data_IF_774036314173
#
_entry.id   IF_774036314173
#
_cell.length_a   1.000
_cell.length_b   1.000
_cell.length_c   1.000
_cell.angle_alpha   90.00
_cell.angle_beta   90.00
_cell.angle_gamma   90.00
#
_symmetry.space_group_name_H-M   'P 1'
#
loop_
_entity.id
_entity.type
_entity.pdbx_description
1 polymer ?
#
# COMPACT_ATOMS: atom_id res chain seq x y z
N UNK A 1 16.16 9.32 -16.70
CA UNK A 1 14.65 9.99 -16.29
C UNK A 1 14.58 11.30 -15.69
N UNK A 2 13.72 12.06 -15.72
CA UNK A 2 13.56 13.26 -15.62
C UNK A 2 12.49 13.22 -14.45
N UNK A 3 12.38 13.91 -13.21
CA UNK A 3 11.17 14.21 -12.71
C UNK A 3 10.39 15.67 -13.04
N UNK A 4 8.73 15.56 -13.41
CA UNK A 4 8.31 16.68 -13.63
C UNK A 4 6.88 16.89 -12.58
N UNK A 5 6.00 17.99 -12.73
CA UNK A 5 5.46 18.22 -11.93
C UNK A 5 4.32 17.24 -11.74
N UNK A 6 3.89 16.70 -10.48
CA UNK A 6 2.95 15.65 -10.54
C UNK A 6 1.70 16.14 -10.96
N UNK A 7 1.04 15.25 -11.83
CA UNK A 7 -0.85 15.45 -12.59
C UNK A 7 -1.66 15.65 -11.53
N UNK A 8 -1.72 15.05 -10.35
CA UNK A 8 -2.67 14.71 -9.75
C UNK A 8 -2.60 15.72 -7.98
N UNK A 9 -1.55 16.07 -7.62
CA UNK A 9 -1.10 16.88 -6.74
C UNK A 9 -0.25 18.16 -6.69
N UNK A 10 -0.69 19.07 -7.02
CA UNK A 10 -0.24 20.26 -6.81
C UNK A 10 1.05 20.49 -6.04
N UNK A 11 2.21 20.66 -6.36
CA UNK A 11 3.68 20.71 -5.43
C UNK A 11 4.26 19.47 -5.73
N UNK A 12 4.03 18.55 -6.05
CA UNK A 12 4.96 17.04 -5.73
C UNK A 12 5.21 17.02 -7.33
N UNK A 13 6.29 16.24 -7.53
CA UNK A 13 6.86 15.60 -8.72
C UNK A 13 6.85 13.98 -8.53
N UNK A 14 6.84 13.87 -9.84
CA UNK A 14 6.55 12.41 -10.06
C UNK A 14 7.78 11.95 -11.36
N UNK A 15 7.88 10.54 -11.29
CA UNK A 15 9.08 10.32 -12.13
C UNK A 15 8.55 8.80 -12.72
N UNK A 16 8.57 8.48 -13.89
CA UNK A 16 8.01 7.55 -14.33
C UNK A 16 9.22 6.43 -14.60
N UNK A 17 9.11 5.04 -14.18
CA UNK A 17 9.72 4.31 -13.25
C UNK A 17 10.07 2.81 -14.81
N UNK A 18 10.09 2.95 -15.94
CA UNK A 18 9.98 1.63 -17.03
C UNK A 18 10.60 0.53 -16.47
N UNK A 19 9.20 -0.96 -16.80
CA UNK A 19 9.82 -1.76 -16.62
C UNK A 19 9.70 -2.58 -18.03
N UNK A 20 10.66 -4.03 -17.80
CA UNK A 20 10.05 -4.58 -19.09
C UNK A 20 8.84 -4.93 -19.14
N UNK A 21 8.11 -5.38 -20.62
CA UNK A 21 6.76 -5.48 -21.11
C UNK A 21 6.37 -6.94 -20.41
N UNK A 22 5.45 -6.91 -19.73
CA UNK A 22 4.80 -7.70 -19.55
C UNK A 22 3.44 -8.43 -20.72
N UNK A 23 2.96 -9.77 -19.74
CA UNK A 23 1.70 -10.09 -20.46
C UNK A 23 0.73 -9.07 -21.01
N UNK A 24 0.57 -7.72 -20.76
CA UNK A 24 -0.63 -6.55 -20.76
C UNK A 24 0.07 -5.88 -21.83
N UNK A 25 1.59 -5.76 -22.24
CA UNK A 25 2.55 -4.99 -22.91
C UNK A 25 3.63 -4.08 -22.18
N UNK A 26 3.34 -2.92 -22.83
CA UNK A 26 4.19 -2.09 -21.60
C UNK A 26 3.62 -1.61 -20.37
N UNK A 27 4.92 -1.40 -19.23
CA UNK A 27 4.54 -1.73 -18.15
C UNK A 27 5.38 -0.73 -17.51
N UNK A 28 4.73 0.37 -17.00
CA UNK A 28 5.56 1.59 -15.97
C UNK A 28 5.25 1.52 -14.41
N UNK A 29 5.87 1.82 -13.37
CA UNK A 29 5.22 2.24 -12.09
C UNK A 29 5.82 3.51 -12.03
N UNK A 30 5.15 4.70 -10.91
CA UNK A 30 5.52 6.19 -10.70
C UNK A 30 5.73 6.25 -9.79
N UNK A 31 6.80 6.74 -9.57
CA UNK A 31 7.84 7.46 -8.43
C UNK A 31 6.99 8.85 -7.89
N UNK A 32 6.13 8.75 -6.58
CA UNK A 32 6.16 10.48 -6.32
C UNK A 32 6.95 11.06 -5.19
N UNK A 33 7.16 12.34 -5.53
CA UNK A 33 8.08 12.84 -4.28
C UNK A 33 7.24 14.37 -3.69
N UNK A 34 7.57 14.59 -2.30
CA UNK A 34 7.33 16.02 -2.04
C UNK A 34 8.58 16.84 -2.46
N UNK A 35 9.08 17.33 -2.91
CA UNK A 35 10.35 18.03 -2.86
C UNK A 35 10.97 18.46 -2.07
N UNK A 36 12.08 18.66 -1.69
CA UNK A 36 13.22 19.35 -0.23
C UNK A 36 12.89 21.10 -0.18
N UNK A 37 12.31 21.60 -1.19
CA UNK A 37 12.01 22.73 -1.16
C UNK A 37 11.08 22.98 -0.06
N UNK A 38 10.29 22.48 0.06
CA UNK A 38 8.98 22.16 1.04
C UNK A 38 8.98 21.63 2.53
N UNK A 39 10.49 21.04 2.30
CA UNK A 39 10.68 20.09 3.88
C UNK A 39 11.30 21.30 4.47
N UNK A 40 11.09 21.16 6.32
CA UNK A 40 11.39 22.49 6.91
C UNK A 40 12.72 22.32 7.25
N UNK A 41 13.35 23.40 7.27
CA UNK A 41 15.29 23.32 6.92
C UNK A 41 15.72 22.94 8.27
N UNK A 42 16.34 22.21 7.62
CA UNK A 42 17.04 20.71 9.12
C UNK A 42 17.48 19.56 7.86
N UNK A 43 18.92 18.96 8.77
CA UNK A 43 19.35 17.61 7.93
C UNK A 43 17.76 16.49 8.45
N UNK A 44 17.91 15.78 7.18
CA UNK A 44 16.88 14.84 6.95
C UNK A 44 16.72 13.85 7.67
N UNK A 45 16.26 13.61 8.18
CA UNK A 45 15.92 12.29 9.58
C UNK A 45 15.90 10.81 9.01
N UNK A 46 15.37 10.89 7.81
CA UNK A 46 15.25 9.40 7.04
C UNK A 46 14.05 9.88 6.05
N UNK A 47 14.38 8.62 5.38
CA UNK A 47 13.53 8.51 3.91
C UNK A 47 12.27 7.34 4.07
N UNK A 48 11.31 7.46 3.62
CA UNK A 48 9.89 6.97 3.70
C UNK A 48 9.66 6.70 2.25
N UNK A 49 9.25 5.25 1.89
CA UNK A 49 8.70 5.14 0.59
C UNK A 49 7.26 4.14 0.59
N UNK A 50 6.17 4.81 0.56
CA UNK A 50 4.69 4.33 0.77
C UNK A 50 4.39 3.82 -0.37
N UNK A 51 3.22 2.77 0.05
CA UNK A 51 2.96 1.70 -1.03
C UNK A 51 1.55 2.20 -0.70
N UNK A 52 0.48 1.92 -2.24
CA UNK A 52 -0.86 2.06 -1.30
C UNK A 52 -1.25 0.93 -1.73
N UNK A 53 -3.14 0.41 -1.35
CA UNK A 53 -3.84 -0.54 -1.32
C UNK A 53 -3.78 -1.02 -2.39
N UNK A 54 -4.64 -2.18 -2.55
CA UNK A 54 -5.61 -2.73 -4.13
C UNK A 54 -6.53 -1.69 -4.58
N UNK A 55 -6.53 -1.33 -5.94
CA UNK A 55 -7.39 -0.46 -6.86
C UNK A 55 -7.68 1.25 -5.42
N UNK A 56 -6.55 1.32 -5.21
CA UNK A 56 -5.60 2.46 -5.19
C UNK A 56 -4.18 3.32 -5.69
N UNK A 57 -3.95 4.30 -4.84
CA UNK A 57 -2.98 4.99 -5.76
C UNK A 57 -2.63 6.07 -4.43
N UNK A 58 -1.38 6.87 -4.57
CA UNK A 58 -1.10 8.03 -3.93
C UNK A 58 -1.69 9.24 -3.85
N UNK A 59 -2.76 9.98 -3.08
CA UNK A 59 -3.38 11.50 -2.94
C UNK A 59 -3.37 11.51 -1.70
N UNK A 60 -2.85 10.88 -0.53
CA UNK A 60 -2.80 11.17 1.03
C UNK A 60 -1.69 12.39 0.82
N UNK A 61 -1.95 13.81 0.09
CA UNK A 61 -1.20 15.10 0.36
C UNK A 61 -0.62 14.97 1.85
N UNK A 62 -1.50 14.93 2.81
CA UNK A 62 -1.60 15.56 4.24
C UNK A 62 -0.18 14.53 4.84
N UNK A 63 -0.34 13.06 4.23
CA UNK A 63 0.52 11.98 5.00
C UNK A 63 2.06 12.63 4.86
N UNK A 64 2.22 12.68 2.98
CA UNK A 64 3.38 13.08 2.78
C UNK A 64 4.02 14.57 3.56
N UNK A 65 3.01 15.48 3.83
CA UNK A 65 3.10 16.79 4.95
C UNK A 65 3.46 16.37 6.36
N UNK A 66 2.95 15.50 6.39
CA UNK A 66 3.45 14.97 8.01
C UNK A 66 4.69 14.42 8.04
N UNK A 67 5.36 13.58 7.31
CA UNK A 67 6.30 13.14 7.50
C UNK A 67 7.13 14.43 7.14
N UNK A 68 7.16 15.02 6.38
CA UNK A 68 7.75 16.52 5.90
C UNK A 68 8.35 17.16 6.96
N UNK A 69 7.15 17.44 7.32
CA UNK A 69 7.43 18.00 8.86
C UNK A 69 7.90 17.54 10.44
N UNK A 70 8.09 16.31 10.03
CA UNK A 70 9.20 15.72 11.29
C UNK A 70 10.05 15.42 10.75
N UNK A 71 10.88 15.94 9.67
CA UNK A 71 12.24 15.66 9.24
C UNK A 71 12.32 14.68 7.85
N UNK A 72 11.43 14.34 7.32
CA UNK A 72 11.59 13.21 6.38
C UNK A 72 11.07 13.41 5.23
N UNK A 73 12.54 13.08 4.11
CA UNK A 73 11.68 13.09 2.71
C UNK A 73 10.81 11.66 2.47
N UNK A 74 10.05 12.16 1.50
CA UNK A 74 8.90 11.61 1.58
C UNK A 74 8.66 10.95 -0.11
N UNK A 75 8.13 9.80 -0.33
CA UNK A 75 7.95 9.45 -1.57
C UNK A 75 6.99 8.16 -1.23
N UNK A 76 6.35 8.18 -2.57
CA UNK A 76 5.49 7.53 -2.20
C UNK A 76 5.30 6.69 -3.78
N UNK A 77 5.01 5.04 -4.48
CA UNK A 77 4.74 4.36 -4.77
C UNK A 77 3.84 4.13 -5.52
N UNK A 78 3.25 4.48 -6.82
CA UNK A 78 1.87 3.82 -7.53
C UNK A 78 2.33 2.77 -8.25
N UNK A 79 2.17 1.24 -7.85
CA UNK A 79 2.35 0.25 -8.41
C UNK A 79 2.10 0.21 -9.85
N UNK A 80 2.21 -0.66 -10.39
CA UNK A 80 2.26 -1.08 -11.90
C UNK A 80 0.40 -0.84 -12.05
N UNK A 81 -0.03 -0.88 -12.88
CA UNK A 81 -1.49 -1.04 -13.34
C UNK A 81 -2.31 -0.61 -12.41
N UNK A 82 -1.82 0.69 -11.59
CA UNK A 82 -2.70 1.59 -10.91
C UNK A 82 -2.67 2.57 -10.70
N UNK A 83 -3.37 3.66 -10.52
CA UNK A 83 -2.89 5.52 -10.46
C UNK A 83 -2.39 5.77 -11.57
N UNK A 84 -1.28 6.53 -11.69
CA UNK A 84 -0.33 7.04 -12.17
C UNK A 84 -0.12 6.39 -13.50
N UNK A 85 0.51 5.11 -12.99
CA UNK A 85 0.24 3.98 -13.74
C UNK A 85 0.20 2.86 -14.22
N UNK A 86 -1.57 2.92 -14.13
CA UNK A 86 -2.34 2.97 -15.06
C UNK A 86 -2.08 2.86 -16.64
N UNK A 87 -2.16 2.21 -17.46
CA UNK A 87 -1.99 2.80 -18.90
C UNK A 87 -3.27 1.30 -19.53
N UNK A 88 -4.11 2.45 -20.94
CA UNK A 88 -5.16 1.95 -21.37
C UNK A 88 -5.55 0.59 -21.74
N UNK A 89 -4.64 -0.08 -22.36
CA UNK A 89 -4.39 -1.30 -22.75
C UNK A 89 -4.55 -2.44 -21.64
N UNK A 90 -4.07 -2.02 -20.42
CA UNK A 90 -4.02 -2.90 -18.82
C UNK A 90 -5.04 -3.33 -18.33
N UNK A 91 -4.96 -4.38 -17.74
CA UNK A 91 -6.19 -4.80 -16.66
C UNK A 91 -6.06 -4.34 -15.23
N UNK A 92 -6.47 -3.56 -14.91
CA UNK A 92 -6.88 -2.63 -13.89
C UNK A 92 -6.47 -3.25 -12.70
N UNK A 93 -5.07 -3.26 -11.72
CA UNK A 93 -4.94 -3.80 -10.32
C UNK A 93 -4.60 -5.10 -10.72
N UNK A 94 -3.95 -5.82 -11.85
CA UNK A 94 -4.14 -6.99 -11.87
C UNK A 94 -2.25 -7.33 -11.65
N UNK A 95 -1.70 -8.52 -11.49
CA UNK A 95 -0.59 -9.16 -11.21
C UNK A 95 -0.40 -10.74 -11.34
N UNK A 96 0.07 -11.39 -11.54
CA UNK A 96 0.14 -13.19 -12.01
C UNK A 96 0.87 -13.22 -10.73
N UNK A 97 1.78 -12.93 -10.10
CA UNK A 97 2.85 -12.97 -8.68
C UNK A 97 2.79 -11.82 -8.04
N UNK A 98 2.71 -11.62 -6.63
CA UNK A 98 3.07 -10.29 -5.73
C UNK A 98 4.33 -10.10 -6.17
N UNK A 99 5.69 -10.79 -6.24
CA UNK A 99 6.40 -10.24 -7.20
C UNK A 99 7.14 -9.72 -8.10
N UNK A 100 5.74 -9.33 -9.30
CA UNK A 100 5.66 -7.93 -9.91
C UNK A 100 5.82 -6.48 -9.35
N UNK A 101 4.96 -6.67 -8.16
CA UNK A 101 5.35 -5.37 -7.86
C UNK A 101 6.65 -5.25 -6.58
N UNK A 102 7.38 -6.17 -6.42
CA UNK A 102 8.28 -6.30 -5.44
C UNK A 102 9.56 -5.74 -6.92
N UNK A 103 9.35 -5.70 -8.26
CA UNK A 103 9.82 -4.90 -9.18
C UNK A 103 10.11 -3.76 -9.05
N UNK A 104 8.64 -3.04 -9.20
CA UNK A 104 8.74 -1.74 -9.06
C UNK A 104 9.15 -1.38 -7.55
N UNK A 105 8.97 -1.59 -6.53
CA UNK A 105 9.86 -1.29 -5.19
C UNK A 105 10.90 -1.51 -5.60
N UNK A 106 11.59 -2.35 -5.70
CA UNK A 106 13.28 -2.45 -6.13
C UNK A 106 13.58 -1.15 -7.45
N UNK A 107 12.92 -1.08 -8.10
CA UNK A 107 13.15 0.42 -9.11
C UNK A 107 13.29 1.77 -8.19
N UNK A 108 11.79 1.92 -7.46
CA UNK A 108 11.91 3.02 -6.62
C UNK A 108 12.96 2.90 -5.49
N UNK A 109 13.16 1.91 -5.01
CA UNK A 109 14.59 1.86 -4.27
C UNK A 109 16.09 2.59 -4.71
N UNK A 110 16.08 1.75 -6.15
CA UNK A 110 17.41 1.94 -6.49
C UNK A 110 17.33 3.48 -7.24
N UNK A 111 16.31 4.60 -7.23
CA UNK A 111 16.14 5.69 -8.10
C UNK A 111 16.22 6.48 -6.40
N UNK A 112 15.47 6.22 -5.60
CA UNK A 112 16.21 6.72 -3.90
C UNK A 112 17.23 6.60 -3.75
N UNK A 113 17.83 5.27 -3.92
CA UNK A 113 19.34 5.25 -3.26
C UNK A 113 19.69 5.18 -1.90
N UNK A 114 18.73 5.07 -0.79
CA UNK A 114 18.88 5.63 0.45
C UNK A 114 18.12 4.15 1.41
N UNK A 115 18.36 4.20 2.93
CA UNK A 115 18.09 3.36 3.50
C UNK A 115 16.31 3.78 3.66
N UNK A 116 15.50 3.14 3.87
CA UNK A 116 14.00 3.84 3.83
C UNK A 116 13.66 3.20 5.49
N UNK A 117 12.12 4.07 5.71
CA UNK A 117 11.30 3.37 6.38
C UNK A 117 10.22 2.77 5.16
N UNK A 118 10.27 1.34 5.12
CA UNK A 118 8.93 0.84 3.90
C UNK A 118 7.40 0.79 4.66
N UNK A 119 6.77 1.87 3.98
CA UNK A 119 5.34 1.97 4.32
C UNK A 119 4.36 1.19 3.46
N UNK A 120 3.18 0.42 4.33
CA UNK A 120 2.14 -0.10 3.11
C UNK A 120 0.59 0.49 3.67
N UNK A 121 -0.28 0.03 2.82
CA UNK A 121 -1.34 0.17 3.17
C UNK A 121 -1.62 -0.73 2.80
N UNK A 122 -2.97 -1.76 3.53
CA UNK A 122 -3.80 -2.93 3.03
C UNK A 122 -2.98 -3.94 2.45
N UNK A 123 -2.95 -4.04 0.79
CA UNK A 123 -2.28 -5.12 0.10
C UNK A 123 -1.05 -4.70 0.30
N UNK A 124 -0.54 -3.44 -0.11
CA UNK A 124 0.52 -2.30 -0.12
C UNK A 124 1.54 -3.00 1.21
N UNK A 125 0.55 -3.19 2.26
CA UNK A 125 0.90 -3.84 3.68
C UNK A 125 1.74 -5.34 3.50
N UNK A 126 1.31 -6.03 3.13
CA UNK A 126 0.99 -7.23 2.61
C UNK A 126 2.13 -7.27 1.24
N UNK A 127 2.39 -6.68 0.22
CA UNK A 127 3.22 -6.73 -0.96
C UNK A 127 5.13 -5.64 0.19
N UNK A 128 5.15 -5.03 0.83
CA UNK A 128 5.82 -4.43 1.67
C UNK A 128 6.62 -5.59 2.78
N UNK A 129 5.62 -6.10 3.45
CA UNK A 129 6.04 -6.93 4.34
C UNK A 129 6.76 -8.43 3.38
N UNK A 130 6.53 -8.76 2.67
CA UNK A 130 7.11 -9.75 1.29
C UNK A 130 8.35 -9.10 0.51
N UNK A 131 8.16 -7.99 0.58
CA UNK A 131 9.31 -7.39 0.22
C UNK A 131 11.05 -7.49 1.12
N UNK A 132 10.52 -7.17 1.88
CA UNK A 132 11.43 -7.32 3.14
C UNK A 132 11.87 -8.28 3.42
N UNK A 133 11.14 -9.72 3.01
CA UNK A 133 11.61 -11.51 3.53
C UNK A 133 12.56 -11.62 1.81
N UNK A 134 11.79 -11.18 0.86
CA UNK A 134 12.45 -11.51 -0.57
C UNK A 134 12.80 -10.76 -1.77
N UNK A 135 12.71 -9.58 -1.38
CA UNK A 135 12.95 -8.57 -2.48
C UNK A 135 14.40 -8.43 -2.57
N UNK A 136 15.25 -7.70 -3.68
CA UNK A 136 16.22 -7.37 -4.57
C UNK A 136 17.02 -6.64 -3.52
N UNK A 137 15.99 -5.88 -3.17
CA UNK A 137 17.06 -4.78 -2.22
C UNK A 137 16.60 -4.29 -0.68
N UNK A 138 16.13 -5.88 -0.45
CA UNK A 138 15.36 -5.89 0.55
C UNK A 138 16.23 -5.26 2.31
N UNK A 139 17.82 -5.07 2.18
CA UNK A 139 18.57 -4.50 3.21
C UNK A 139 18.89 -3.21 2.93
N UNK A 140 18.34 -2.04 2.14
CA UNK A 140 17.97 -0.88 1.75
C UNK A 140 16.93 -0.69 2.82
N UNK A 141 15.80 -1.73 3.36
CA UNK A 141 14.39 -1.70 4.10
C UNK A 141 15.19 -1.32 5.80
N UNK A 142 15.05 -0.75 6.62
CA UNK A 142 15.34 -0.68 7.87
C UNK A 142 14.13 -1.04 8.83
N UNK A 143 12.54 -0.48 8.50
CA UNK A 143 11.95 -0.49 9.40
C UNK A 143 10.56 -0.51 8.61
N UNK A 144 9.28 -1.31 8.69
CA UNK A 144 8.02 -1.17 8.54
C UNK A 144 7.28 -0.91 9.37
N UNK A 145 6.40 0.15 8.29
CA UNK A 145 5.09 1.05 8.90
C UNK A 145 3.67 0.32 7.95
N UNK A 146 3.03 -0.56 8.86
CA UNK A 146 1.86 -0.93 8.32
C UNK A 146 0.69 -0.92 8.55
N UNK A 147 -0.02 -0.26 7.77
CA UNK A 147 -1.25 0.58 7.59
C UNK A 147 -2.54 -0.27 7.42
N UNK A 148 -3.53 -1.35 8.15
CA UNK A 148 -4.27 -2.29 8.14
C UNK A 148 -3.46 -3.31 7.24
N UNK A 149 -2.37 -4.32 7.25
CA UNK A 149 -1.96 -4.69 6.03
C UNK A 149 -2.98 -6.24 5.74
N UNK A 150 -3.22 -6.45 4.72
CA UNK A 150 -3.87 -7.40 4.10
C UNK A 150 -3.39 -8.81 4.29
N UNK A 151 -3.53 -9.30 5.26
CA UNK A 151 -2.80 -10.72 5.48
C UNK A 151 -3.63 -11.65 5.13
N UNK A 152 -5.05 -11.52 5.35
CA UNK A 152 -5.70 -12.44 5.48
C UNK A 152 -7.03 -12.58 4.23
N UNK A 153 -7.64 -13.38 3.65
CA UNK A 153 -9.00 -12.81 3.74
C UNK A 153 -10.14 -13.23 4.69
N UNK A 154 -11.74 -11.75 4.60
CA UNK A 154 -11.88 -12.24 5.69
C UNK A 154 -12.87 -13.54 5.73
N UNK A 155 -12.70 -14.61 6.66
CA UNK A 155 -13.70 -15.53 6.66
C UNK A 155 -14.88 -16.31 5.83
N UNK A 156 -15.94 -14.99 6.17
CA UNK A 156 -17.04 -15.11 4.74
C UNK A 156 -17.22 -15.87 3.39
N UNK A 157 -15.77 -14.64 2.70
CA UNK A 157 -15.42 -14.86 1.15
C UNK A 157 -14.40 -15.95 1.32
N UNK A 158 -14.00 -16.78 1.89
CA UNK A 158 -12.36 -17.52 1.83
C UNK A 158 -12.87 -18.72 0.48
N UNK A 159 -13.85 -19.31 1.02
CA UNK A 159 -14.46 -20.55 0.53
C UNK A 159 -14.88 -19.82 -1.18
N UNK A 160 -15.61 -18.83 -1.60
CA UNK A 160 -16.00 -18.52 -2.84
C UNK A 160 -14.46 -18.20 -3.78
N UNK A 161 -13.61 -17.33 -2.73
CA UNK A 161 -12.43 -16.88 -3.31
C UNK A 161 -11.57 -18.08 -3.55
N UNK A 162 -11.45 -19.42 -2.55
CA UNK A 162 -10.16 -20.32 -3.15
C UNK A 162 -10.98 -21.06 -4.25
N UNK A 163 -12.40 -21.33 -4.48
CA UNK A 163 -12.61 -21.45 -5.77
C UNK A 163 -12.25 -20.50 -7.26
N UNK A 164 -11.95 -19.32 -7.04
CA UNK A 164 -12.16 -18.24 -8.00
C UNK A 164 -10.81 -18.23 -8.17
N UNK A 165 -9.55 -18.87 -7.00
CA UNK A 165 -8.09 -19.04 -6.83
C UNK A 165 -7.79 -20.10 -7.99
N UNK A 166 -8.58 -21.24 -7.89
CA UNK A 166 -8.25 -22.33 -8.26
C UNK A 166 -8.26 -21.93 -10.11
N UNK A 167 -9.86 -21.91 -10.31
CA UNK A 167 -10.08 -21.08 -11.61
C UNK A 167 -8.42 -20.30 -12.09
N UNK A 168 -8.06 -19.23 -11.69
CA UNK A 168 -7.37 -18.34 -11.92
C UNK A 168 -5.86 -18.90 -12.33
N UNK A 169 -5.66 -19.99 -12.21
CA UNK A 169 -4.40 -20.96 -12.77
C UNK A 169 -4.95 -21.35 -14.29
N UNK A 170 -6.22 -21.09 -14.49
CA UNK A 170 -6.02 -21.87 -16.31
C UNK A 170 -6.57 -20.44 -17.05
N UNK A 171 -7.54 -19.76 -16.10
CA UNK A 171 -8.37 -18.68 -16.53
C UNK A 171 -7.84 -17.07 -15.55
N UNK A 172 -6.84 -16.78 -15.73
CA UNK A 172 -6.45 -15.70 -15.13
C UNK A 172 -6.94 -14.32 -15.19
N UNK A 173 -7.70 -13.86 -16.14
CA UNK A 173 -8.50 -12.82 -16.37
C UNK A 173 -10.04 -12.84 -16.23
N UNK A 174 -10.47 -14.12 -16.43
CA UNK A 174 -12.05 -14.03 -15.22
C UNK A 174 -11.55 -12.97 -14.06
N UNK A 175 -13.14 -12.86 -13.97
CA UNK A 175 -12.91 -11.37 -13.04
C UNK A 175 -13.94 -11.86 -12.45
N UNK A 176 -14.49 -11.32 -10.95
CA UNK A 176 -15.55 -10.61 -10.65
C UNK A 176 -15.70 -8.87 -10.43
N UNK A 177 -16.79 -8.92 -11.29
CA UNK A 177 -16.89 -6.96 -11.26
C UNK A 177 -17.36 -6.40 -10.30
N UNK A 178 -17.78 -7.03 -8.90
CA UNK A 178 -18.30 -6.82 -7.82
C UNK A 178 -16.93 -7.03 -6.70
N UNK A 179 -15.56 -6.60 -6.62
CA UNK A 179 -14.88 -6.77 -6.03
C UNK A 179 -15.02 -5.91 -5.27
N UNK A 180 -14.98 -4.62 -5.45
CA UNK A 180 -15.13 -3.34 -4.29
C UNK A 180 -16.34 -3.14 -3.43
N UNK A 181 -16.57 -3.02 -1.92
CA UNK A 181 -17.59 -2.49 -1.20
C UNK A 181 -17.76 -0.84 -1.78
N UNK A 182 -18.62 -0.66 -2.34
CA UNK A 182 -18.75 0.86 -2.45
C UNK A 182 -18.85 1.72 -1.41
N UNK A 183 -19.43 0.87 0.25
CA UNK A 183 -19.43 1.38 1.42
C UNK A 183 -18.06 2.15 2.02
N UNK A 184 -16.90 1.19 1.37
CA UNK A 184 -15.61 2.26 1.42
C UNK A 184 -15.19 3.01 0.53
N UNK A 185 -15.20 3.52 -0.50
CA UNK A 185 -14.75 4.84 -1.44
C UNK A 185 -16.18 5.58 -0.58
N UNK A 186 -17.26 5.51 -0.30
CA UNK A 186 -18.43 6.32 0.30
C UNK A 186 -17.90 7.27 1.98
N UNK A 187 -17.55 5.89 2.45
CA UNK A 187 -16.75 6.59 3.55
C UNK A 187 -15.88 7.21 3.76
N UNK A 188 -14.89 7.40 2.81
CA UNK A 188 -13.54 8.10 2.79
C UNK A 188 -14.26 9.45 1.69
N UNK A 189 -14.62 9.12 0.66
CA UNK A 189 -14.68 10.86 -0.67
C UNK A 189 -15.27 11.90 0.41
N UNK A 190 -15.06 12.98 -0.36
CA UNK A 190 -16.31 13.94 0.22
C UNK A 190 -17.27 14.06 -0.36
N UNK A 191 -17.45 13.72 -1.49
CA UNK A 191 -19.26 13.35 -2.18
C UNK A 191 -19.99 12.64 -1.62
N UNK A 192 -19.50 11.96 -0.43
CA UNK A 192 -20.37 10.97 0.38
C UNK A 192 -20.26 11.83 1.95
N UNK A 193 -19.85 10.40 2.95
CA UNK A 193 -19.70 10.32 4.03
C UNK A 193 -18.71 11.00 4.60
N UNK A 194 -17.40 11.08 3.90
CA UNK A 194 -15.84 10.82 4.12
C UNK A 194 -15.16 12.55 3.88
N UNK A 195 -14.11 12.90 4.16
CA UNK A 195 -13.70 14.14 4.19
C UNK A 195 -12.56 14.43 2.96
N UNK A 196 -12.39 13.50 1.90
CA UNK A 196 -11.38 13.40 1.32
C UNK A 196 -11.75 13.67 -0.08
N UNK A 197 -10.89 14.22 -1.00
CA UNK A 197 -11.37 14.50 -2.62
C UNK A 197 -9.82 13.88 -3.14
N UNK A 198 -10.45 12.59 -4.25
CA UNK A 198 -9.18 12.08 -5.09
C UNK A 198 -9.79 11.47 -6.31
N UNK A 199 -9.42 11.29 -7.35
CA UNK A 199 -9.95 10.85 -8.78
C UNK A 199 -10.85 9.33 -8.62
N UNK A 200 -11.97 9.78 -8.64
CA UNK A 200 -12.32 8.30 -8.76
C UNK A 200 -12.71 7.67 -10.11
N UNK A 201 -11.84 8.28 -11.23
CA UNK A 201 -11.60 7.02 -12.00
C UNK A 201 -10.25 6.32 -12.07
N UNK A 202 -9.35 6.64 -10.57
CA UNK A 202 -8.54 6.14 -10.37
C UNK A 202 -8.81 5.22 -9.19
N UNK A 203 -9.71 5.47 -8.52
CA UNK A 203 -10.61 4.74 -7.49
C UNK A 203 -12.06 4.26 -7.28
N UNK A 204 -12.37 4.04 -8.15
CA UNK A 204 -14.09 3.98 -8.59
C UNK A 204 -14.71 3.93 -7.70
N UNK A 205 -15.76 4.64 -7.35
CA UNK A 205 -17.01 3.85 -6.66
C UNK A 205 -16.78 2.94 -6.10
N UNK A 206 -17.50 1.69 -7.86
CA UNK A 206 -17.55 0.39 -8.04
C UNK A 206 -16.61 -0.25 -7.90
N UNK A 207 -15.22 -0.28 -7.63
CA UNK A 207 -14.05 -0.60 -7.96
C UNK A 207 -13.57 -0.89 -9.90
N UNK A 208 -12.36 -1.11 -9.51
CA UNK A 208 -12.22 -2.30 -11.00
C UNK A 208 -12.16 -4.14 -10.88
N UNK A 209 -12.39 -4.43 -11.70
CA UNK A 209 -12.84 -5.90 -11.42
C UNK A 209 -12.02 -6.83 -10.60
N UNK A 210 -11.73 -7.74 -9.46
CA UNK A 210 -10.89 -8.06 -8.93
C UNK A 210 -10.84 -9.91 -9.82
N UNK A 211 -9.49 -10.10 -10.54
CA UNK A 211 -9.16 -10.97 -11.76
C UNK A 211 -9.23 -12.17 -10.94
N UNK A 212 -9.41 -13.03 -11.28
CA UNK A 212 -9.14 -14.67 -10.52
C UNK A 212 -7.86 -14.76 -10.86
N UNK A 213 -6.94 -14.38 -11.54
CA UNK A 213 -5.30 -14.57 -11.22
C UNK A 213 -4.09 -13.82 -10.04
N UNK A 214 -5.43 -12.55 -10.22
CA UNK A 214 -4.67 -11.99 -8.88
C UNK A 214 -5.35 -12.42 -7.33
N UNK A 215 -6.39 -13.14 -7.27
CA UNK A 215 -6.99 -13.73 -6.27
C UNK A 215 -6.18 -14.57 -5.99
N UNK A 216 -5.39 -15.97 -6.92
CA UNK A 216 -4.39 -16.85 -7.03
C UNK A 216 -3.58 -15.94 -6.28
N UNK A 217 -2.65 -15.29 -6.71
CA UNK A 217 -1.52 -14.39 -6.60
C UNK A 217 -1.47 -13.93 -5.20
N UNK A 218 -2.68 -13.73 -4.85
CA UNK A 218 -2.71 -13.20 -3.07
C UNK A 218 -2.68 -14.34 -1.87
N UNK A 219 -3.60 -15.42 -2.54
CA UNK A 219 -3.45 -16.49 -1.95
C UNK A 219 -1.95 -17.13 -1.68
N UNK A 220 -1.37 -17.24 -2.65
CA UNK A 220 -0.23 -17.50 -2.50
C UNK A 220 0.93 -16.56 -1.41
N UNK A 221 0.82 -15.11 -1.71
CA UNK A 221 1.35 -14.04 -0.76
C UNK A 221 0.68 -14.52 1.08
N UNK A 222 -0.43 -14.84 0.81
CA UNK A 222 -0.91 -14.96 2.32
C UNK A 222 -0.30 -16.11 2.55
N UNK A 223 -0.21 -17.32 1.86
CA UNK A 223 0.49 -18.75 2.24
C UNK A 223 2.05 -18.05 3.22
N UNK A 224 2.66 -17.18 2.60
CA UNK A 224 4.22 -17.31 2.62
C UNK A 224 3.81 -16.11 3.83
N UNK A 225 3.25 -15.53 4.44
CA UNK A 225 2.72 -14.86 5.57
C UNK A 225 2.64 -16.20 6.64
N UNK A 226 1.62 -16.58 6.08
CA UNK A 226 1.36 -17.56 7.11
C UNK A 226 2.31 -18.83 7.80
N UNK A 227 3.16 -19.09 7.16
CA UNK A 227 4.06 -19.58 6.61
C UNK A 227 5.28 -18.80 7.64
N UNK A 228 5.29 -17.83 8.02
CA UNK A 228 6.51 -16.62 9.14
C UNK A 228 7.78 -16.29 8.63
N UNK A 229 7.30 -15.00 8.34
CA UNK A 229 8.30 -14.21 7.49
C UNK A 229 9.76 -14.51 8.36
N UNK A 230 10.22 -14.16 9.76
CA UNK A 230 11.05 -14.10 10.31
C UNK A 230 11.39 -12.66 10.38
N UNK A 231 10.89 -11.42 10.30
CA UNK A 231 11.55 -10.62 9.94
C UNK A 231 12.52 -9.61 11.50
N UNK A 232 14.03 -9.71 10.60
CA UNK A 232 15.01 -8.85 12.02
C UNK A 232 14.48 -7.69 12.36
N UNK A 233 13.70 -6.72 11.43
CA UNK A 233 14.04 -5.26 11.55
C UNK A 233 12.59 -4.93 12.34
N UNK A 234 12.47 -3.89 12.58
CA UNK A 234 11.37 -3.02 13.82
C UNK A 234 10.08 -3.23 12.47
N UNK A 235 8.83 -3.21 13.16
CA UNK A 235 7.88 -3.34 11.98
C UNK A 235 6.65 -3.07 13.39
N UNK A 236 6.10 -1.71 12.73
CA UNK A 236 4.69 -1.15 13.07
C UNK A 236 3.72 -1.44 12.73
N UNK A 237 3.01 -2.14 13.04
CA UNK A 237 1.27 -2.67 12.45
C UNK A 237 0.39 -1.64 13.37
N UNK A 238 -0.46 -0.79 12.33
CA UNK A 238 -1.72 -0.12 13.03
C UNK A 238 -2.63 -0.56 12.36
N UNK A 239 -3.79 -0.82 12.66
CA UNK A 239 -5.32 -1.24 12.33
C UNK A 239 -6.45 -1.08 13.15
N UNK A 240 -7.16 -0.77 12.73
CA UNK A 240 -8.55 -0.75 13.12
C UNK A 240 -9.02 -1.61 14.00
N UNK A 241 -10.34 -1.40 14.30
CA UNK A 241 -11.25 -2.29 15.38
C UNK A 241 -12.43 -2.92 14.43
N UNK A 242 -13.49 -3.02 15.01
CA UNK A 242 -15.29 -3.27 14.55
C UNK A 242 -15.37 -2.46 13.02
N UNK A 243 -14.55 -1.02 13.53
CA UNK A 243 -15.06 0.09 12.45
C UNK A 243 -14.28 -0.22 10.73
N UNK A 244 -13.80 -1.53 11.24
CA UNK A 244 -12.94 -1.87 9.44
C UNK A 244 -14.05 -2.73 8.74
N UNK A 245 -14.59 -2.22 7.86
CA UNK A 245 -15.81 -3.01 7.12
C UNK A 245 -14.96 -3.22 5.73
N UNK A 246 -13.78 -3.58 5.69
CA UNK A 246 -12.86 -4.45 4.93
C UNK A 246 -12.15 -5.01 5.33
N UNK A 247 -11.69 -5.47 6.57
CA UNK A 247 -10.73 -6.73 6.80
C UNK A 247 -11.58 -6.91 7.62
N UNK A 248 -11.18 -8.30 8.48
CA UNK A 248 -11.35 -8.47 10.12
C UNK A 248 -10.04 -8.10 10.65
N UNK A 249 -10.21 -7.20 11.79
CA UNK A 249 -9.14 -6.84 12.26
C UNK A 249 -8.36 -7.65 13.33
N UNK A 250 -9.08 -8.65 13.37
CA UNK A 250 -8.61 -9.92 14.48
C UNK A 250 -7.54 -10.51 13.65
N UNK A 251 -7.88 -11.09 12.49
CA UNK A 251 -6.99 -11.42 11.87
C UNK A 251 -5.61 -10.52 11.67
N UNK A 252 -5.81 -9.48 10.70
CA UNK A 252 -4.58 -8.10 10.94
C UNK A 252 -3.98 -8.02 12.02
N UNK A 253 -4.45 -8.04 13.40
CA UNK A 253 -3.79 -8.28 14.40
C UNK A 253 -3.22 -9.89 14.61
N UNK A 254 -3.46 -10.60 14.40
CA UNK A 254 -3.08 -12.18 15.10
C UNK A 254 -1.71 -12.19 13.63
N UNK A 255 -2.27 -12.07 12.45
CA UNK A 255 -0.68 -11.83 11.16
C UNK A 255 0.03 -11.38 11.85
N UNK A 256 0.07 -9.82 11.57
CA UNK A 256 0.93 -8.95 12.19
C UNK A 256 1.75 -9.19 13.56
N UNK A 257 1.27 -9.98 14.17
CA UNK A 257 2.28 -10.71 15.44
C UNK A 257 3.18 -11.54 15.12
N UNK A 258 3.19 -12.42 13.73
CA UNK A 258 4.00 -13.54 13.45
C UNK A 258 4.72 -13.07 12.40
N UNK A 259 5.44 -12.03 12.12
CA UNK A 259 5.45 -11.29 10.83
C UNK A 259 7.61 -11.44 11.50
N UNK A 260 7.67 -11.51 12.92
CA UNK A 260 9.05 -11.55 13.31
C UNK A 260 9.26 -11.01 14.92
N UNK A 261 10.38 -10.88 14.88
CA UNK A 261 10.14 -10.67 16.61
C UNK A 261 10.54 -9.38 17.89
N UNK A 262 10.40 -8.01 16.30
CA UNK A 262 10.47 -6.42 16.87
C UNK A 262 8.95 -6.25 16.23
N UNK A 263 7.79 -6.75 16.38
CA UNK A 263 6.69 -5.97 15.88
C UNK A 263 5.72 -5.69 17.05
N UNK A 264 5.73 -4.37 16.88
CA UNK A 264 4.40 -3.77 17.49
C UNK A 264 3.15 -3.79 16.78
N UNK A 265 2.05 -3.99 17.54
CA UNK A 265 1.10 -3.99 16.89
C UNK A 265 0.00 -3.34 17.54
N UNK A 266 -0.63 -1.82 17.53
CA UNK A 266 -1.42 -0.86 17.82
C UNK A 266 -3.11 -1.06 17.08
N UNK A 267 -3.84 -0.95 17.61
CA UNK A 267 -5.56 -0.83 17.42
C UNK A 267 -5.48 0.81 17.81
N UNK A 268 -6.52 1.07 16.53
CA UNK A 268 -7.10 2.03 16.93
C UNK A 268 -8.86 2.21 16.59
N UNK A 269 -9.77 2.50 18.15
CA UNK A 269 -10.83 1.82 17.72
C UNK A 269 -11.36 2.81 17.11
N UNK A 270 -12.66 2.65 16.13
CA UNK A 270 -13.09 3.47 15.55
C UNK A 270 -12.31 4.36 14.44
N UNK A 271 -11.05 3.75 13.88
CA UNK A 271 -10.56 4.03 12.76
C UNK A 271 -11.28 3.42 11.15
N UNK A 272 -11.06 4.19 10.02
CA UNK A 272 -11.59 3.14 9.01
C UNK A 272 -10.56 2.44 8.46
N UNK A 273 -10.76 2.01 7.56
CA UNK A 273 -9.68 1.20 6.88
C UNK A 273 -8.03 1.28 6.85
N UNK A 274 -8.18 2.92 6.21
CA UNK A 274 -6.65 3.54 5.93
C UNK A 274 -7.08 4.60 6.87
N UNK A 275 -6.35 3.89 8.28
CA UNK A 275 -5.87 4.66 9.33
C UNK A 275 -5.86 6.11 9.08
N UNK A 276 -5.15 6.48 8.09
CA UNK A 276 -4.35 7.87 7.81
C UNK A 276 -5.89 8.74 7.37
N UNK A 277 -6.78 8.38 6.90
CA UNK A 277 -8.13 8.76 6.27
C UNK A 277 -9.10 8.85 7.51
N UNK A 278 -8.97 8.55 8.47
CA UNK A 278 -10.05 8.69 9.22
C UNK A 278 -10.44 9.57 10.02
N UNK A 279 -11.12 10.44 10.35
CA UNK A 279 -11.40 11.57 11.75
C UNK A 279 -9.89 12.42 11.75
N UNK A 280 -9.87 13.31 11.71
CA UNK A 280 -8.89 14.23 12.66
C UNK A 280 -8.36 13.52 13.93
N UNK A 281 -8.83 13.17 14.64
CA UNK A 281 -8.96 12.65 16.52
C UNK A 281 -8.16 11.61 16.55
N UNK A 282 -8.62 10.65 15.46
CA UNK A 282 -8.16 8.98 15.31
C UNK A 282 -6.77 9.42 14.18
N UNK A 283 -6.76 10.63 13.29
CA UNK A 283 -5.48 10.35 12.13
C UNK A 283 -4.01 10.80 13.08
N UNK A 284 -4.96 11.83 13.79
CA UNK A 284 -3.36 12.69 15.06
C UNK A 284 -2.98 11.43 15.59
N UNK A 285 -3.60 10.59 16.47
CA UNK A 285 -3.24 9.89 17.55
C UNK A 285 -2.46 8.94 16.32
N UNK A 286 -2.95 8.36 15.11
CA UNK A 286 -2.36 7.58 14.49
C UNK A 286 -0.74 7.99 14.18
N UNK A 287 -0.74 9.71 13.55
CA UNK A 287 0.45 10.18 13.73
C UNK A 287 1.75 9.89 14.80
N UNK A 288 0.85 10.75 16.10
CA UNK A 288 1.69 10.80 17.02
C UNK A 288 2.64 9.25 17.51
N UNK A 289 1.80 8.00 17.44
CA UNK A 289 2.07 6.82 17.83
C UNK A 289 3.20 6.42 16.67
N UNK A 290 3.20 6.99 15.26
CA UNK A 290 3.79 6.25 14.18
C UNK A 290 5.28 6.73 14.74
N UNK A 291 5.15 8.62 14.49
CA UNK A 291 6.51 9.54 14.76
C UNK A 291 7.27 9.15 16.04
N UNK A 292 6.65 9.00 17.26
CA UNK A 292 7.09 7.91 18.54
C UNK A 292 7.87 7.14 18.53
N UNK A 293 7.51 6.00 17.64
CA UNK A 293 7.96 4.60 16.88
C UNK A 293 9.53 4.60 16.12
N UNK A 294 9.23 6.10 14.88
CA UNK A 294 10.11 5.85 14.19
C UNK A 294 11.39 6.35 15.02
N UNK A 295 10.95 7.90 15.77
CA UNK A 295 12.05 7.75 16.64
C UNK A 295 13.06 7.03 17.30
N UNK A 296 12.51 6.15 17.74
CA UNK A 296 13.54 4.92 18.30
C UNK A 296 13.83 3.82 17.59
N UNK A 297 13.54 3.92 16.33
CA UNK A 297 14.30 2.96 15.08
C UNK A 297 14.98 3.51 14.06
#
# INVERSE_FOLDING_TARGET
MAWHPDRLLPGFEALELPAPDDYDGRVVATLVRLPAADAPNGPVRGVVLYVHGFIDYFFQRHLAERFAAEGYAFYALDLRKHGRSLLPHQHPCFCKDVSEYHEDITRALTEINAPVLLAGHSTGGLICSLYKKEGERRDSVRALWLNSPFFDYPEAFKSKLRIASMMGTFFPFLNDPKAVLPAYVRSIHRNWDGEWDFDLSLKPLLGFPAYFGWVRAIFAAHAKVHAGLGLDIPVLSMHSDEADIVLDWKQVASWSRTLGTKVAVLPFPGGLHDLVLSRSEIRDSVFNQLFAWAART
#
